data_IF_634344276268
#
_entry.id   IF_634344276268
#
_cell.length_a   1.000
_cell.length_b   1.000
_cell.length_c   1.000
_cell.angle_alpha   90.00
_cell.angle_beta   90.00
_cell.angle_gamma   90.00
#
_symmetry.space_group_name_H-M   'P 1'
#
loop_
_entity.id
_entity.type
_entity.pdbx_description
1 polymer ?
#
# COMPACT_ATOMS: atom_id res chain seq x y z
N UNK A 1 7.98 -12.06 -0.14
CA UNK A 1 8.61 -10.73 0.64
C UNK A 1 8.28 -9.72 0.03
N UNK A 2 8.25 -8.50 0.95
CA UNK A 2 7.82 -7.31 0.36
C UNK A 2 9.27 -6.54 0.78
N UNK A 3 9.69 -5.62 0.12
CA UNK A 3 10.70 -4.73 0.87
C UNK A 3 10.29 -3.30 -0.09
N UNK A 4 10.85 -2.38 0.82
CA UNK A 4 10.68 -1.17 -0.31
C UNK A 4 12.12 -0.23 0.37
N UNK A 5 12.70 0.28 -0.74
CA UNK A 5 13.56 1.08 -0.05
C UNK A 5 13.40 2.78 -0.86
N UNK A 6 14.14 3.21 -0.34
CA UNK A 6 13.78 4.74 -0.84
C UNK A 6 15.38 5.45 -0.69
N UNK A 7 15.91 6.01 -1.81
CA UNK A 7 17.24 6.22 -2.27
C UNK A 7 17.65 8.04 -1.28
N UNK A 8 18.51 8.26 -1.73
CA UNK A 8 18.99 9.91 -1.19
C UNK A 8 18.40 10.96 -2.10
N UNK A 9 17.74 10.49 -3.40
CA UNK A 9 17.30 11.34 -4.19
C UNK A 9 16.03 11.05 -4.39
N UNK A 10 15.36 10.54 -3.61
CA UNK A 10 13.53 10.03 -3.18
C UNK A 10 13.01 9.04 -4.05
N UNK A 11 14.04 8.66 -4.88
CA UNK A 11 13.37 7.54 -5.83
C UNK A 11 12.98 6.13 -4.81
N UNK A 12 12.21 5.70 -5.10
CA UNK A 12 11.32 4.55 -4.49
C UNK A 12 11.48 3.26 -5.43
N UNK A 13 12.44 2.28 -4.49
CA UNK A 13 12.14 1.07 -5.40
C UNK A 13 11.44 -0.01 -3.95
N UNK A 14 11.45 -0.88 -4.85
CA UNK A 14 9.97 -1.56 -4.20
C UNK A 14 10.55 -3.66 -5.27
N UNK A 15 10.82 -4.46 -4.06
CA UNK A 15 11.33 -5.75 -4.23
C UNK A 15 10.15 -6.24 -3.85
N UNK A 16 10.16 -7.72 -4.81
CA UNK A 16 8.78 -8.02 -4.22
C UNK A 16 9.03 -9.69 -4.36
N UNK A 17 9.63 -10.71 -3.51
CA UNK A 17 9.18 -12.22 -4.08
C UNK A 17 8.64 -12.91 -3.16
N UNK A 18 8.15 -14.42 -4.01
CA UNK A 18 7.08 -15.08 -3.60
C UNK A 18 5.98 -15.11 -4.96
N UNK A 19 5.34 -16.08 -4.47
CA UNK A 19 4.33 -16.35 -5.46
C UNK A 19 3.08 -15.37 -5.00
N UNK A 20 2.21 -15.27 -6.32
CA UNK A 20 1.31 -14.32 -6.33
C UNK A 20 0.36 -13.95 -5.13
N UNK A 21 -0.14 -15.14 -4.56
CA UNK A 21 -0.71 -15.38 -3.35
C UNK A 21 -0.27 -14.92 -1.96
N UNK A 22 1.15 -15.64 -1.60
CA UNK A 22 1.94 -15.09 -0.62
C UNK A 22 2.12 -13.37 -0.98
N UNK A 23 2.57 -12.66 -1.71
CA UNK A 23 2.54 -11.10 -2.35
C UNK A 23 1.39 -10.77 -1.69
N UNK A 24 0.23 -11.38 -1.74
CA UNK A 24 -1.44 -10.82 -1.78
C UNK A 24 -1.18 -10.24 -0.15
N UNK A 25 -1.30 -11.25 0.23
CA UNK A 25 -1.24 -11.56 1.76
C UNK A 25 -0.14 -10.76 2.65
N UNK A 26 0.75 -10.97 2.06
CA UNK A 26 2.06 -9.60 2.37
C UNK A 26 1.70 -8.28 2.80
N UNK A 27 0.79 -7.76 1.19
CA UNK A 27 0.51 -6.43 0.95
C UNK A 27 -0.64 -6.28 1.63
N UNK A 28 -1.50 -7.54 2.29
CA UNK A 28 -2.73 -6.76 2.68
C UNK A 28 -2.36 -6.63 4.31
N UNK A 29 -1.37 -7.24 5.06
CA UNK A 29 -1.50 -7.72 6.48
C UNK A 29 -0.45 -6.31 6.53
N UNK A 30 0.69 -6.14 5.79
CA UNK A 30 1.14 -4.47 5.82
C UNK A 30 0.42 -3.52 6.02
N UNK A 31 -0.55 -4.03 5.17
CA UNK A 31 -1.26 -2.30 4.77
C UNK A 31 -2.70 -2.34 5.97
N UNK A 32 -2.83 -3.40 6.24
CA UNK A 32 -3.63 -3.36 7.68
C UNK A 32 -2.88 -2.96 8.84
N UNK A 33 -1.99 -2.95 8.79
CA UNK A 33 -0.76 -2.69 10.16
C UNK A 33 -0.62 -1.30 9.84
N UNK A 34 -0.25 -0.64 8.87
CA UNK A 34 0.17 0.76 8.84
C UNK A 34 -1.03 1.41 8.76
N UNK A 35 -2.08 0.99 8.16
CA UNK A 35 -3.80 2.19 8.86
C UNK A 35 -3.60 1.83 10.02
N UNK A 36 -3.51 0.51 11.11
CA UNK A 36 -3.94 0.81 12.29
C UNK A 36 -3.17 1.85 13.46
N UNK A 37 -1.78 2.02 12.35
CA UNK A 37 -0.74 2.75 13.21
C UNK A 37 -1.13 4.22 12.82
N UNK A 38 -1.59 4.29 11.41
CA UNK A 38 -2.43 5.78 11.71
C UNK A 38 -3.35 6.17 12.09
N UNK A 39 -3.91 5.28 12.51
CA UNK A 39 -5.24 5.64 13.72
C UNK A 39 -4.65 5.73 14.84
N UNK A 40 -3.57 4.93 15.62
CA UNK A 40 -2.85 5.30 17.19
C UNK A 40 -2.26 6.16 17.45
N UNK A 41 -1.56 6.24 16.22
CA UNK A 41 -0.53 7.32 16.11
C UNK A 41 -0.73 8.49 15.37
N UNK A 42 -0.78 8.37 14.44
CA UNK A 42 -1.59 9.88 13.61
C UNK A 42 -2.49 10.40 13.66
N UNK A 43 -3.02 9.94 15.20
CA UNK A 43 -4.32 10.51 15.53
C UNK A 43 -5.58 10.64 14.54
N UNK A 44 -5.60 10.06 13.30
CA UNK A 44 -6.81 9.30 12.32
C UNK A 44 -7.73 9.06 13.00
N UNK A 45 -9.42 9.84 12.83
CA UNK A 45 -9.79 9.55 13.43
C UNK A 45 -11.15 8.46 12.72
N UNK A 46 -11.21 7.18 13.62
CA UNK A 46 -12.07 6.21 12.78
C UNK A 46 -12.83 6.27 12.33
N UNK A 47 -13.99 7.49 12.20
CA UNK A 47 -14.60 7.93 11.49
C UNK A 47 -14.21 8.15 10.08
N UNK A 48 -13.38 8.66 9.89
CA UNK A 48 -12.17 9.03 8.75
C UNK A 48 -11.71 7.85 8.11
N UNK A 49 -11.25 6.77 8.42
CA UNK A 49 -10.47 5.18 8.06
C UNK A 49 -10.75 4.98 6.71
N UNK A 50 -12.51 4.50 6.48
CA UNK A 50 -13.18 3.80 5.71
C UNK A 50 -12.99 5.12 4.23
N UNK A 51 -13.19 6.84 4.40
CA UNK A 51 -12.90 7.50 3.57
C UNK A 51 -11.25 7.41 3.30
N UNK A 52 -10.47 7.06 4.31
CA UNK A 52 -9.13 6.85 4.21
C UNK A 52 -8.28 6.41 2.99
N UNK A 53 -9.28 5.16 3.62
CA UNK A 53 -9.29 3.60 2.50
C UNK A 53 -9.60 3.40 0.91
N UNK A 54 -10.59 4.32 0.77
CA UNK A 54 -11.00 4.32 -0.31
C UNK A 54 -10.54 5.78 -1.51
N UNK A 55 -10.01 6.73 -0.49
CA UNK A 55 -9.23 7.64 -1.16
C UNK A 55 -7.35 7.14 -1.86
N UNK A 56 -7.38 6.39 -0.91
CA UNK A 56 -5.96 5.59 -1.15
C UNK A 56 -6.13 4.42 -2.41
N UNK A 57 -7.23 3.68 -2.14
CA UNK A 57 -7.40 2.97 -3.07
C UNK A 57 -7.73 3.35 -4.68
N UNK A 58 -8.37 4.44 -4.48
CA UNK A 58 -8.49 5.20 -5.73
C UNK A 58 -7.41 6.27 -6.51
N UNK A 59 -6.20 6.03 -5.88
CA UNK A 59 -4.79 6.67 -5.67
C UNK A 59 -3.92 5.56 -6.15
N UNK A 60 -4.09 4.32 -5.96
CA UNK A 60 -3.69 3.63 -6.15
C UNK A 60 -4.12 2.99 -7.52
N UNK A 61 -5.47 2.81 -7.96
CA UNK A 61 -5.71 2.55 -9.35
C UNK A 61 -5.11 3.78 -10.24
N UNK A 62 -5.58 4.89 -10.08
CA UNK A 62 -5.24 6.38 -10.90
C UNK A 62 -2.99 5.59 -11.26
N UNK A 63 -2.55 5.15 -10.55
CA UNK A 63 -0.98 5.18 -10.70
C UNK A 63 -1.00 3.74 -10.98
N UNK A 64 -1.64 2.81 -11.19
CA UNK A 64 -1.17 1.53 -11.87
C UNK A 64 -1.53 1.47 -13.53
N UNK A 65 -0.09 1.40 -13.90
CA UNK A 65 -0.36 1.37 -15.37
C UNK A 65 0.02 -0.27 -15.52
N UNK A 66 -1.26 -0.80 -16.36
CA UNK A 66 -1.87 -2.20 -16.45
C UNK A 66 -2.01 -1.91 -17.91
N UNK A 67 -1.26 -2.66 -18.53
CA UNK A 67 -1.25 -3.02 -20.01
C UNK A 67 -2.30 -4.01 -20.35
N UNK A 68 -3.23 -3.80 -20.88
CA UNK A 68 -4.44 -4.49 -21.34
C UNK A 68 -3.98 -5.05 -22.38
N UNK A 69 -4.43 -6.20 -22.54
CA UNK A 69 -4.22 -7.09 -23.87
C UNK A 69 -5.36 -7.37 -24.61
N UNK A 70 -5.75 -6.69 -25.55
CA UNK A 70 -7.25 -6.88 -26.10
C UNK A 70 -7.08 -8.14 -27.24
#
# INVERSE_FOLDING_TARGET
MIKVKRDKQGVVETAVKGGAHDIAEELLNATVSIIEMLVEKGNLPKEHVIGFIDDFAQQVKDNIKIEEDK
#
